data_IF_318290197782
#
_entry.id   IF_318290197782
#
_cell.length_a   1.000
_cell.length_b   1.000
_cell.length_c   1.000
_cell.angle_alpha   90.00
_cell.angle_beta   90.00
_cell.angle_gamma   90.00
#
_symmetry.space_group_name_H-M   'P 1'
#
loop_
_entity.id
_entity.type
_entity.pdbx_description
1 polymer ?
#
# COMPACT_ATOMS: atom_id res chain seq x y z
N UNK A 1 -15.45 18.06 6.12
CA UNK A 1 -15.69 17.30 5.11
C UNK A 1 -13.96 17.49 4.14
N UNK A 2 -13.28 16.59 4.90
CA UNK A 2 -12.16 16.67 4.06
C UNK A 2 -12.21 15.38 3.14
N UNK A 3 -11.69 15.50 1.94
CA UNK A 3 -11.09 14.99 0.63
C UNK A 3 -10.40 14.85 0.59
N UNK A 4 -9.62 13.74 0.78
CA UNK A 4 -8.47 12.83 0.37
C UNK A 4 -7.96 12.29 -0.95
N UNK A 5 -7.68 13.16 -1.88
CA UNK A 5 -8.22 12.21 -3.29
C UNK A 5 -6.35 12.04 -3.49
N UNK A 6 -6.36 10.67 -2.99
CA UNK A 6 -4.98 10.33 -3.10
C UNK A 6 -4.75 10.01 -4.94
N UNK A 7 -3.93 10.63 -5.70
CA UNK A 7 -3.86 10.48 -6.95
C UNK A 7 -2.40 9.83 -6.58
N UNK A 8 -2.44 8.41 -7.66
CA UNK A 8 -1.41 7.45 -7.60
C UNK A 8 -1.35 8.05 -9.44
N UNK A 9 -0.23 9.24 -9.40
CA UNK A 9 0.39 9.63 -10.10
C UNK A 9 1.81 8.07 -11.00
N UNK A 10 0.77 7.48 -11.95
CA UNK A 10 1.96 6.85 -13.05
C UNK A 10 2.20 7.98 -14.11
N UNK A 11 3.59 8.47 -13.59
CA UNK A 11 4.62 9.81 -14.26
C UNK A 11 4.49 8.53 -15.68
N UNK A 12 3.97 8.92 -16.67
CA UNK A 12 4.17 8.41 -18.14
C UNK A 12 5.87 8.89 -18.22
N UNK A 13 6.44 7.77 -18.37
CA UNK A 13 7.72 8.10 -18.84
C UNK A 13 7.93 8.44 -20.19
N UNK A 14 8.08 9.91 -21.03
CA UNK A 14 8.05 9.98 -22.14
C UNK A 14 9.06 9.32 -23.36
N UNK A 15 8.58 8.61 -23.99
CA UNK A 15 9.17 7.77 -24.72
C UNK A 15 10.63 7.76 -25.23
N UNK A 16 11.54 7.53 -24.45
CA UNK A 16 12.72 7.21 -25.03
C UNK A 16 12.43 6.31 -26.08
N UNK A 17 12.73 6.19 -27.58
CA UNK A 17 12.63 4.67 -28.08
C UNK A 17 13.28 3.58 -27.88
N UNK A 18 13.54 2.99 -27.31
CA UNK A 18 14.67 1.48 -27.06
C UNK A 18 13.92 0.66 -28.55
N UNK A 19 14.64 0.39 -29.53
CA UNK A 19 14.65 -0.92 -30.12
C UNK A 19 14.91 -1.89 -29.93
N UNK A 20 13.29 -2.71 -30.49
CA UNK A 20 13.18 -4.00 -29.85
C UNK A 20 14.20 -5.08 -30.23
N UNK A 21 14.92 -5.84 -28.92
CA UNK A 21 15.37 -7.01 -29.38
C UNK A 21 15.13 -7.69 -29.83
N UNK A 22 15.87 -8.74 -30.80
CA UNK A 22 15.37 -9.84 -31.18
C UNK A 22 14.42 -11.16 -30.78
N UNK A 23 13.11 -11.07 -31.26
CA UNK A 23 12.98 -12.26 -30.46
C UNK A 23 12.87 -13.51 -30.42
N UNK A 24 13.71 -13.97 -28.84
CA UNK A 24 13.05 -15.35 -28.63
C UNK A 24 11.96 -16.12 -28.07
N UNK A 25 11.69 -17.36 -28.62
CA UNK A 25 10.52 -17.93 -28.67
C UNK A 25 9.50 -17.28 -27.42
N UNK A 26 7.72 -16.77 -27.35
CA UNK A 26 7.72 -16.22 -26.41
C UNK A 26 7.07 -17.56 -25.35
N UNK A 27 7.92 -17.66 -24.18
CA UNK A 27 7.17 -18.82 -23.96
C UNK A 27 5.66 -18.49 -23.17
N UNK A 28 4.77 -19.29 -24.10
CA UNK A 28 3.15 -19.25 -23.33
C UNK A 28 3.03 -19.64 -22.07
N UNK A 29 2.84 -17.57 -21.94
CA UNK A 29 2.26 -17.92 -20.22
C UNK A 29 0.42 -18.80 -20.12
N UNK A 30 0.83 -19.75 -19.95
CA UNK A 30 -0.77 -19.97 -19.44
C UNK A 30 -1.11 -19.15 -18.38
N UNK A 31 -2.41 -18.29 -19.24
CA UNK A 31 -3.07 -17.74 -18.28
C UNK A 31 -3.45 -18.03 -16.72
N UNK A 32 -3.85 -17.40 -15.99
CA UNK A 32 -4.02 -17.68 -14.50
C UNK A 32 -5.62 -18.93 -14.39
N UNK A 33 -4.79 -20.13 -13.97
CA UNK A 33 -5.99 -20.75 -13.74
C UNK A 33 -7.47 -20.41 -13.24
N UNK A 34 -8.43 -19.78 -13.63
CA UNK A 34 -9.58 -18.81 -12.80
C UNK A 34 -9.34 -19.86 -11.72
N UNK A 35 -9.06 -18.71 -10.80
CA UNK A 35 -9.63 -19.86 -9.06
C UNK A 35 -11.06 -19.72 -8.98
N UNK A 36 -11.18 -20.65 -8.57
CA UNK A 36 -12.73 -20.75 -8.13
C UNK A 36 -12.61 -20.13 -6.29
N UNK A 37 -13.97 -19.21 -6.90
CA UNK A 37 -13.68 -18.33 -5.31
C UNK A 37 -14.46 -18.70 -4.11
N UNK A 38 -15.13 -20.22 -4.46
CA UNK A 38 -15.45 -21.04 -3.61
C UNK A 38 -14.76 -21.99 -2.48
N UNK A 39 -13.35 -22.29 -3.50
CA UNK A 39 -12.24 -23.09 -2.83
C UNK A 39 -11.44 -21.80 -2.16
N UNK A 40 -11.03 -20.71 -2.16
CA UNK A 40 -10.60 -20.33 -1.63
C UNK A 40 -10.66 -19.81 -0.19
N UNK A 41 -9.52 -20.35 0.45
CA UNK A 41 -8.78 -19.82 2.12
C UNK A 41 -9.89 -18.87 2.34
N UNK A 42 -10.30 -18.87 4.10
CA UNK A 42 -10.67 -17.63 4.57
C UNK A 42 -9.30 -16.79 5.26
N UNK A 43 -9.18 -15.83 4.92
CA UNK A 43 -7.97 -14.94 5.62
C UNK A 43 -7.42 -15.21 7.11
N UNK A 44 -6.87 -15.30 7.77
CA UNK A 44 -6.26 -15.32 8.83
C UNK A 44 -5.46 -14.49 9.46
N UNK A 45 -5.77 -13.20 9.86
CA UNK A 45 -5.08 -12.67 10.82
C UNK A 45 -4.56 -12.63 12.30
N UNK A 46 -3.23 -12.20 12.39
CA UNK A 46 -2.33 -11.66 11.86
C UNK A 46 -1.49 -12.46 10.88
N UNK A 47 -1.53 -13.83 10.57
CA UNK A 47 -0.89 -14.80 9.88
C UNK A 47 -0.58 -14.11 8.30
N UNK A 48 -2.07 -13.52 8.31
CA UNK A 48 -1.82 -13.18 6.35
C UNK A 48 -1.62 -11.34 6.24
N UNK A 49 -1.15 -11.04 8.01
CA UNK A 49 -0.48 -9.57 7.48
C UNK A 49 0.95 -9.87 6.71
N UNK A 50 1.13 -11.01 6.73
CA UNK A 50 2.61 -11.24 6.58
C UNK A 50 2.58 -11.37 4.70
N UNK A 51 3.81 -11.44 4.29
CA UNK A 51 3.97 -12.16 2.73
C UNK A 51 3.35 -12.78 2.67
N UNK A 52 2.83 -13.23 0.77
CA UNK A 52 2.59 -14.57 0.29
C UNK A 52 2.71 -14.84 -0.92
N UNK A 53 2.89 -16.00 -1.29
CA UNK A 53 3.49 -16.59 -2.78
C UNK A 53 2.66 -15.83 -3.73
N UNK A 54 1.71 -15.01 -3.54
CA UNK A 54 0.97 -14.46 -5.07
C UNK A 54 1.69 -13.54 -5.95
N UNK A 55 1.06 -13.50 -7.38
CA UNK A 55 1.63 -12.67 -8.39
C UNK A 55 1.49 -11.13 -8.13
N UNK A 56 0.85 -10.80 -7.29
CA UNK A 56 0.78 -9.31 -6.80
C UNK A 56 0.60 -9.19 -5.94
N UNK A 57 1.11 -8.24 -4.83
CA UNK A 57 0.50 -7.90 -3.60
C UNK A 57 1.06 -6.29 -3.02
N UNK A 58 0.53 -5.71 -1.87
CA UNK A 58 0.80 -4.64 -1.66
C UNK A 58 0.44 -3.93 -0.23
N UNK A 59 0.91 -3.28 0.22
CA UNK A 59 0.94 -2.98 1.69
C UNK A 59 1.26 -1.08 1.72
N UNK A 60 -0.03 -0.35 1.82
CA UNK A 60 -0.74 1.25 1.64
C UNK A 60 -0.87 1.49 3.01
N UNK A 61 -0.19 2.88 3.02
CA UNK A 61 -0.99 3.88 3.93
C UNK A 61 -1.20 5.05 3.21
N UNK A 62 -2.29 5.54 3.82
CA UNK A 62 -2.61 7.09 3.75
C UNK A 62 -2.79 7.84 4.57
N UNK A 63 -2.41 9.05 4.82
CA UNK A 63 -3.10 9.47 6.20
C UNK A 63 -2.82 11.37 6.01
N UNK A 64 -3.58 11.78 7.54
CA UNK A 64 -3.62 13.36 7.62
C UNK A 64 -2.30 13.24 8.72
N UNK A 65 -1.90 13.87 8.98
CA UNK A 65 -0.70 14.55 10.42
C UNK A 65 -0.68 16.30 10.48
N UNK A 66 -0.98 16.39 11.92
CA UNK A 66 -0.86 17.64 12.55
C UNK A 66 0.47 18.13 13.12
N UNK A 67 1.42 19.07 13.79
CA UNK A 67 1.91 19.35 14.39
C UNK A 67 0.83 20.42 15.97
N UNK A 68 1.76 20.25 16.89
CA UNK A 68 0.88 21.40 17.89
C UNK A 68 0.87 22.38 17.93
N UNK A 69 1.57 23.09 16.87
CA UNK A 69 1.63 24.69 16.21
C UNK A 69 0.25 24.09 15.13
N UNK A 70 -0.56 23.36 14.58
CA UNK A 70 -1.94 23.81 13.87
C UNK A 70 -1.14 23.30 12.13
N UNK A 71 0.30 23.00 11.91
CA UNK A 71 0.38 22.76 10.56
C UNK A 71 -0.32 21.22 10.07
N UNK A 72 -0.21 21.25 8.86
CA UNK A 72 -1.34 20.13 8.62
C UNK A 72 -0.42 18.96 7.13
N UNK A 73 -0.06 17.77 7.39
CA UNK A 73 0.81 17.42 6.31
C UNK A 73 -0.55 16.27 5.66
N UNK A 74 -0.45 15.85 4.54
CA UNK A 74 -0.64 14.56 4.53
C UNK A 74 0.10 13.64 3.48
N UNK A 75 -0.03 12.15 3.57
CA UNK A 75 1.30 11.09 3.24
C UNK A 75 0.44 10.41 2.30
N UNK A 76 1.06 9.94 1.69
CA UNK A 76 1.25 8.44 1.18
C UNK A 76 2.34 7.53 1.15
N UNK A 77 2.50 6.36 1.96
CA UNK A 77 3.63 5.65 1.69
C UNK A 77 2.87 3.32 1.21
N UNK A 78 3.49 2.87 0.14
CA UNK A 78 3.35 2.14 0.04
C UNK A 78 4.55 0.73 -0.49
N UNK A 79 4.28 0.03 -0.33
CA UNK A 79 5.56 -1.02 -0.81
C UNK A 79 4.75 -2.13 -1.83
N UNK A 80 4.88 -2.50 -3.02
CA UNK A 80 5.03 -2.98 -3.70
C UNK A 80 5.56 -4.27 -4.02
N UNK A 81 5.00 -5.48 -4.48
CA UNK A 81 5.43 -7.08 -4.48
C UNK A 81 5.05 -7.94 -5.58
N UNK A 82 5.72 -7.50 -6.87
CA UNK A 82 5.22 -8.40 -8.35
C UNK A 82 6.08 -9.59 -7.79
N UNK A 83 5.75 -10.99 -7.97
CA UNK A 83 6.32 -12.09 -8.13
C UNK A 83 6.27 -12.48 -9.20
N UNK A 84 7.36 -13.07 -9.78
CA UNK A 84 7.47 -13.47 -11.21
C UNK A 84 9.07 -14.53 -11.10
N UNK A 85 9.84 -14.17 -12.09
CA UNK A 85 11.02 -15.37 -11.97
C UNK A 85 11.87 -14.97 -11.09
N UNK A 86 11.65 -13.66 -10.32
CA UNK A 86 12.42 -13.54 -9.06
C UNK A 86 11.45 -12.14 -8.65
N UNK A 87 11.03 -11.99 -7.16
CA UNK A 87 10.54 -11.27 -6.86
C UNK A 87 10.94 -9.42 -7.11
N UNK A 88 9.94 -8.59 -7.19
CA UNK A 88 10.13 -7.33 -7.56
C UNK A 88 9.74 -6.34 -6.45
N UNK A 89 10.62 -5.53 -5.73
CA UNK A 89 9.80 -4.91 -5.26
C UNK A 89 9.83 -3.11 -4.94
N UNK A 90 8.79 -2.52 -4.61
CA UNK A 90 9.00 -1.10 -4.80
C UNK A 90 8.37 -0.40 -3.85
N UNK A 91 8.89 0.88 -3.42
CA UNK A 91 8.56 1.74 -1.95
C UNK A 91 8.42 2.79 -3.01
N UNK A 92 6.96 3.29 -2.58
CA UNK A 92 6.74 4.61 -3.02
C UNK A 92 5.74 5.21 -2.11
N UNK A 93 6.35 6.85 -1.85
CA UNK A 93 6.68 7.60 -0.59
C UNK A 93 6.00 9.23 -1.22
N UNK A 94 5.15 9.92 -0.81
CA UNK A 94 4.92 10.98 -0.53
C UNK A 94 4.21 11.92 0.34
N UNK A 95 4.95 13.20 0.50
CA UNK A 95 4.72 14.39 1.65
C UNK A 95 3.88 15.62 0.76
N UNK A 96 2.73 15.94 1.61
CA UNK A 96 2.17 17.19 1.46
C UNK A 96 2.28 17.80 2.02
N UNK A 97 3.24 18.87 2.35
CA UNK A 97 2.69 19.98 2.84
C UNK A 97 1.77 21.43 2.75
N UNK A 98 0.67 21.52 3.82
CA UNK A 98 0.14 21.78 3.10
C UNK A 98 -0.19 23.41 3.70
N UNK A 99 0.49 23.96 4.45
CA UNK A 99 1.22 25.39 4.48
C UNK A 99 1.40 26.20 3.34
N UNK A 100 3.17 24.91 3.36
CA UNK A 100 3.64 25.91 1.92
C UNK A 100 3.35 25.18 0.33
N UNK A 101 2.71 24.92 0.23
CA UNK A 101 1.65 24.29 -0.83
C UNK A 101 3.00 22.93 -1.65
N UNK A 102 3.70 22.60 -0.73
CA UNK A 102 5.13 21.56 -1.42
C UNK A 102 4.23 20.28 -1.16
N UNK A 103 4.81 19.92 -2.34
CA UNK A 103 4.72 18.50 -2.72
C UNK A 103 6.32 17.82 -2.41
N UNK A 104 6.24 16.92 -1.32
CA UNK A 104 7.81 16.02 -1.12
C UNK A 104 7.41 14.80 -2.27
N UNK A 105 8.45 13.66 -2.95
CA UNK A 105 7.98 12.37 -3.43
C UNK A 105 9.43 11.73 -3.58
N UNK A 106 9.20 10.34 -3.29
CA UNK A 106 10.52 9.43 -3.42
C UNK A 106 9.98 8.56 -3.57
N UNK A 107 10.94 7.43 -4.48
CA UNK A 107 10.21 6.36 -5.24
C UNK A 107 11.87 5.34 -4.58
N UNK A 108 11.89 3.82 -4.18
CA UNK A 108 13.15 3.02 -4.22
C UNK A 108 12.35 1.85 -5.00
N UNK A 109 13.52 1.33 -5.76
CA UNK A 109 12.88 -0.32 -6.22
C UNK A 109 14.27 -1.66 -6.00
N UNK A 110 13.69 -2.52 -5.55
CA UNK A 110 15.08 -3.64 -5.79
C UNK A 110 14.64 -5.00 -6.21
N UNK A 111 15.51 -5.53 -6.95
CA UNK A 111 15.41 -7.27 -7.19
C UNK A 111 15.39 -8.13 -5.96
N UNK A 112 14.56 -8.23 -5.53
CA UNK A 112 14.51 -9.65 -4.35
C UNK A 112 13.64 -9.44 -3.48
N UNK A 113 13.12 -10.25 -2.38
CA UNK A 113 12.05 -9.84 -1.25
C UNK A 113 12.55 -8.77 -0.16
N UNK A 114 11.78 -7.75 -0.04
CA UNK A 114 12.68 -6.80 1.15
C UNK A 114 12.19 -7.23 2.65
N UNK A 115 11.20 -8.39 2.71
CA UNK A 115 10.75 -9.00 3.90
C UNK A 115 12.30 -9.51 4.71
N UNK A 116 11.88 -9.75 5.88
CA UNK A 116 12.43 -10.65 6.95
C UNK A 116 12.18 -11.74 7.00
N UNK A 117 11.12 -12.39 6.42
CA UNK A 117 10.50 -13.92 6.18
C UNK A 117 9.20 -14.10 7.21
N UNK A 118 9.22 -12.82 8.12
CA UNK A 118 7.99 -13.19 9.67
C UNK A 118 6.77 -13.71 9.04
N UNK A 119 6.19 -14.29 9.73
CA UNK A 119 4.82 -14.74 9.56
C UNK A 119 3.63 -14.73 10.37
N UNK A 120 3.86 -13.55 11.22
CA UNK A 120 3.09 -13.06 12.34
C UNK A 120 2.66 -11.57 11.94
N UNK A 121 2.99 -11.14 10.19
CA UNK A 121 2.85 -9.41 10.13
C UNK A 121 4.19 -9.60 9.18
N UNK A 122 4.69 -8.33 9.20
CA UNK A 122 5.47 -7.95 7.83
C UNK A 122 6.46 -7.26 8.64
N UNK A 123 7.81 -7.29 7.54
CA UNK A 123 9.19 -6.26 7.87
C UNK A 123 9.77 -6.12 6.82
N UNK A 124 9.85 -5.18 6.43
CA UNK A 124 10.66 -4.51 5.20
C UNK A 124 10.69 -3.60 5.34
N UNK A 125 12.34 -3.63 4.81
CA UNK A 125 13.60 -2.77 4.63
C UNK A 125 14.42 -2.84 3.75
N UNK A 126 14.72 -1.82 3.20
CA UNK A 126 15.10 -0.92 1.71
C UNK A 126 15.87 0.31 1.91
N UNK A 127 17.17 0.45 2.37
CA UNK A 127 18.09 1.71 2.13
C UNK A 127 17.36 2.61 3.88
N UNK A 128 16.90 3.56 3.59
CA UNK A 128 16.14 4.26 4.69
C UNK A 128 14.69 3.84 4.85
N UNK A 129 14.24 3.30 3.99
CA UNK A 129 12.77 2.60 3.80
C UNK A 129 12.65 1.24 4.92
N UNK A 130 11.75 1.83 6.13
CA UNK A 130 10.98 0.56 6.53
C UNK A 130 9.45 0.42 7.19
N UNK A 131 8.64 -0.54 6.78
CA UNK A 131 7.33 -0.93 7.36
C UNK A 131 7.28 -2.06 7.83
N UNK A 132 6.55 -1.97 9.06
CA UNK A 132 7.00 -3.10 10.17
C UNK A 132 5.11 -2.88 10.56
N UNK A 133 4.60 -4.09 10.76
CA UNK A 133 3.46 -4.40 11.13
C UNK A 133 3.41 -5.79 11.83
N UNK A 134 2.47 -6.17 12.89
CA UNK A 134 1.96 -7.04 13.68
C UNK A 134 0.90 -6.93 14.48
N UNK A 135 -0.47 -7.44 13.85
CA UNK A 135 -1.81 -7.09 14.12
C UNK A 135 -2.11 -5.64 14.26
N UNK A 136 -2.45 -5.02 14.91
CA UNK A 136 -2.61 -3.99 15.02
C UNK A 136 -1.64 -2.35 15.55
N UNK A 137 -0.78 -2.74 15.32
CA UNK A 137 1.11 -2.02 15.73
C UNK A 137 2.06 -2.15 14.51
N UNK A 138 1.48 -1.12 13.99
CA UNK A 138 2.59 -0.73 12.80
C UNK A 138 3.92 0.43 12.78
N UNK A 139 4.47 0.06 12.31
CA UNK A 139 5.71 1.21 12.35
C UNK A 139 5.94 1.19 10.45
N UNK A 140 6.31 2.89 10.42
CA UNK A 140 6.38 3.42 8.73
C UNK A 140 7.43 4.29 8.96
N UNK A 141 8.95 3.94 8.39
CA UNK A 141 9.79 5.24 8.25
C UNK A 141 9.46 5.45 6.55
N UNK A 142 10.00 6.49 6.04
CA UNK A 142 9.92 6.67 4.75
C UNK A 142 11.40 8.35 4.89
N UNK A 143 12.02 7.65 3.97
CA UNK A 143 12.87 8.79 3.88
C UNK A 143 13.31 9.30 2.65
N UNK A 144 12.95 10.80 2.25
CA UNK A 144 14.03 10.77 0.68
C UNK A 144 14.97 12.27 0.75
N UNK A 145 15.46 12.95 0.03
CA UNK A 145 16.54 13.45 -0.36
C UNK A 145 16.13 14.99 0.92
N UNK A 146 15.15 15.35 0.77
CA UNK A 146 14.65 16.57 1.76
C UNK A 146 13.34 16.55 2.99
N UNK A 147 12.87 15.14 3.23
CA UNK A 147 12.67 14.53 4.22
C UNK A 147 12.43 13.39 4.51
N UNK A 148 11.85 13.17 6.06
CA UNK A 148 11.80 12.09 6.17
C UNK A 148 10.70 11.37 7.29
N UNK A 149 9.84 10.43 7.24
CA UNK A 149 8.82 10.32 8.27
C UNK A 149 9.27 9.13 8.66
N UNK A 150 8.65 9.55 10.10
CA UNK A 150 9.00 7.91 11.28
C UNK A 150 7.61 8.14 12.20
N UNK A 151 6.83 7.00 11.49
CA UNK A 151 5.21 6.97 12.64
C UNK A 151 5.38 5.67 13.40
N UNK A 152 4.45 5.52 14.76
CA UNK A 152 4.25 4.89 15.16
C UNK A 152 2.49 4.51 14.87
N UNK A 153 1.94 3.63 14.89
CA UNK A 153 0.68 3.45 14.29
C UNK A 153 -0.23 2.52 15.04
N UNK A 154 -1.38 2.56 15.73
CA UNK A 154 -1.88 1.73 16.22
C UNK A 154 -3.28 1.71 16.08
N UNK A 155 -4.51 0.62 15.68
CA UNK A 155 -5.74 0.58 16.08
C UNK A 155 -6.40 -0.60 16.53
N UNK A 156 -7.05 -0.13 17.39
CA UNK A 156 -7.88 -0.81 18.35
C UNK A 156 -9.18 -1.50 18.08
N UNK A 157 -9.71 -1.49 16.83
CA UNK A 157 -10.47 -1.91 16.04
C UNK A 157 -10.34 -3.27 15.32
N UNK A 158 -11.29 -4.33 15.40
CA UNK A 158 -10.74 -5.65 13.95
C UNK A 158 -10.83 -4.80 12.54
N UNK A 159 -9.74 -5.29 12.09
CA UNK A 159 -9.95 -4.85 10.12
C UNK A 159 -10.90 -5.27 9.27
N UNK A 160 -11.11 -4.53 8.72
CA UNK A 160 -12.56 -4.47 7.66
C UNK A 160 -11.84 -5.46 6.32
N UNK A 161 -12.29 -6.93 6.31
CA UNK A 161 -12.36 -7.72 5.43
C UNK A 161 -13.45 -7.37 4.28
N UNK A 162 -13.06 -6.81 2.75
CA UNK A 162 -13.21 -6.55 1.97
C UNK A 162 -13.94 -7.39 1.15
N UNK A 163 -14.98 -7.74 0.29
CA UNK A 163 -15.59 -8.79 0.16
C UNK A 163 -16.95 -8.49 -1.15
N UNK A 164 -16.34 -8.91 -2.62
CA UNK A 164 -17.29 -8.94 -3.12
C UNK A 164 -18.99 -9.90 -3.26
N UNK A 165 -19.69 -8.47 -3.73
CA UNK A 165 -20.95 -9.50 -3.84
C UNK A 165 -20.77 -11.34 -4.91
N UNK A 166 -21.60 -11.56 -3.90
CA UNK A 166 -21.24 -13.41 -4.41
C UNK A 166 -20.13 -14.38 -4.17
N UNK A 167 -19.45 -13.71 -3.51
CA UNK A 167 -18.33 -14.73 -3.03
C UNK A 167 -18.59 -15.19 -1.45
N UNK A 168 -18.22 -16.37 -1.68
CA UNK A 168 -18.74 -16.88 -0.25
C UNK A 168 -17.20 -16.81 0.85
N UNK A 169 -16.08 -16.14 0.30
CA UNK A 169 -14.89 -15.59 1.18
C UNK A 169 -14.69 -14.13 1.64
N UNK A 170 -14.87 -13.95 3.14
CA UNK A 170 -14.51 -12.48 3.37
C UNK A 170 -13.09 -12.12 3.31
N UNK A 171 -13.43 -11.05 2.67
CA UNK A 171 -11.39 -10.48 2.15
C UNK A 171 -11.20 -11.12 0.84
N UNK A 172 -12.18 -11.47 -0.24
CA UNK A 172 -11.77 -11.85 -1.31
C UNK A 172 -12.66 -11.24 -1.98
N UNK A 173 -11.57 -10.33 -3.49
CA UNK A 173 -12.76 -9.83 -4.78
C UNK A 173 -12.41 -10.73 -5.50
N UNK A 174 -13.16 -10.71 -6.29
CA UNK A 174 -13.62 -11.39 -7.78
C UNK A 174 -13.01 -10.28 -8.72
N UNK A 175 -12.16 -10.11 -9.75
CA UNK A 175 -11.53 -9.01 -10.39
C UNK A 175 -11.83 -9.71 -12.21
N UNK A 176 -12.51 -10.51 -12.05
CA UNK A 176 -13.39 -10.96 -13.26
C UNK A 176 -11.90 -11.50 -14.13
N UNK A 177 -11.64 -11.30 -15.41
CA UNK A 177 -10.62 -12.29 -16.08
C UNK A 177 -8.88 -11.39 -15.75
N UNK A 178 -9.37 -10.58 -14.53
CA UNK A 178 -7.87 -10.11 -14.17
C UNK A 178 -7.75 -11.24 -13.22
N UNK A 179 -8.07 -11.96 -12.58
CA UNK A 179 -8.01 -12.91 -11.35
C UNK A 179 -8.46 -12.58 -10.03
N UNK A 180 -8.07 -12.85 -8.82
CA UNK A 180 -8.71 -13.14 -7.95
C UNK A 180 -7.89 -11.82 -6.76
N UNK A 181 -8.24 -11.43 -5.80
CA UNK A 181 -7.69 -10.62 -4.99
C UNK A 181 -7.89 -10.44 -3.52
N UNK A 182 -7.48 -11.00 -2.40
CA UNK A 182 -7.68 -10.37 -0.73
C UNK A 182 -7.55 -8.91 -0.93
N UNK A 183 -8.31 -8.91 0.18
CA UNK A 183 -8.25 -7.26 0.83
C UNK A 183 -8.92 -7.24 2.01
N UNK A 184 -7.42 -6.47 2.57
CA UNK A 184 -7.88 -5.65 3.97
C UNK A 184 -7.56 -4.28 4.47
N UNK A 185 -8.75 -3.86 4.84
CA UNK A 185 -8.30 -2.61 5.87
C UNK A 185 -8.13 -2.38 7.12
N UNK A 186 -7.72 -1.38 7.42
CA UNK A 186 -7.45 -0.62 8.52
C UNK A 186 -7.29 0.80 8.58
N UNK A 187 -9.22 1.08 8.66
CA UNK A 187 -9.36 2.74 7.77
C UNK A 187 -9.27 3.50 9.14
N UNK A 188 -8.89 3.35 10.29
CA UNK A 188 -8.19 4.80 10.88
C UNK A 188 -7.27 4.22 12.27
N UNK A 189 -6.43 4.25 11.81
CA UNK A 189 -5.05 3.94 12.66
C UNK A 189 -4.93 5.21 13.26
N UNK A 190 -4.68 5.24 14.80
CA UNK A 190 -4.23 6.50 15.04
C UNK A 190 -2.28 6.40 14.93
N UNK A 191 -2.15 7.73 14.52
CA UNK A 191 -0.54 8.14 14.12
C UNK A 191 0.08 8.97 15.56
N UNK A 192 0.89 8.16 15.41
CA UNK A 192 2.21 9.29 16.53
C UNK A 192 3.88 9.43 15.56
N UNK A 193 4.38 10.57 15.62
CA UNK A 193 5.97 10.25 15.28
C UNK A 193 6.74 11.28 14.72
N UNK A 194 7.44 11.61 13.50
CA UNK A 194 8.76 12.83 13.67
C UNK A 194 8.56 12.88 11.93
N UNK A 195 8.05 13.98 11.80
CA UNK A 195 8.55 14.42 10.54
C UNK A 195 9.41 15.42 10.12
N UNK A 196 10.40 15.29 9.72
CA UNK A 196 11.87 15.97 9.34
C UNK A 196 11.61 16.73 8.22
N UNK A 197 11.84 18.13 7.88
CA UNK A 197 11.51 18.81 6.31
C UNK A 197 12.91 19.61 6.55
N UNK A 198 13.62 19.78 5.70
CA UNK A 198 14.93 20.69 5.56
C UNK A 198 15.90 20.31 7.07
N UNK A 199 15.55 19.06 7.41
CA UNK A 199 16.71 19.30 8.65
C UNK A 199 15.53 19.41 10.11
N UNK A 200 14.59 19.95 9.92
CA UNK A 200 14.20 20.48 10.93
C UNK A 200 12.71 19.09 11.21
N UNK A 201 13.06 18.55 12.52
CA UNK A 201 12.28 17.45 13.27
C UNK A 201 11.20 18.19 13.93
N UNK A 202 9.86 17.80 13.85
CA UNK A 202 8.42 18.22 14.10
C UNK A 202 7.68 17.14 14.74
N UNK A 203 7.29 17.14 15.80
CA UNK A 203 6.66 16.41 16.35
C UNK A 203 5.10 16.05 15.87
N UNK A 204 4.54 15.70 14.93
CA UNK A 204 3.01 14.92 14.58
C UNK A 204 2.08 13.80 14.98
N UNK A 205 1.51 14.21 14.76
CA UNK A 205 -0.06 12.93 15.02
C UNK A 205 -0.72 12.92 14.10
N UNK A 206 -1.80 12.28 14.24
CA UNK A 206 -2.90 12.21 13.12
C UNK A 206 -3.71 10.50 13.28
N UNK A 207 -4.33 10.71 11.71
CA UNK A 207 -5.25 9.44 11.71
C UNK A 207 -4.51 8.72 10.11
N UNK A 208 -4.26 7.61 10.02
CA UNK A 208 -3.99 6.69 8.87
C UNK A 208 -4.62 5.95 8.50
N UNK A 209 -5.31 5.22 6.98
CA UNK A 209 -5.63 4.49 6.91
C UNK A 209 -4.59 3.72 6.22
N UNK A 210 -4.57 2.15 6.49
CA UNK A 210 -3.76 1.10 5.80
C UNK A 210 -4.56 0.18 5.18
N UNK A 211 -4.33 -0.48 3.88
CA UNK A 211 -4.40 -1.59 2.88
C UNK A 211 -3.67 -2.33 2.97
N UNK A 212 -4.42 -3.61 2.42
CA UNK A 212 -2.99 -4.91 2.80
C UNK A 212 -3.65 -5.93 1.66
N UNK A 213 -3.40 -5.44 0.31
CA UNK A 213 -3.44 -6.54 -0.66
C UNK A 213 -3.22 -7.36 -1.26
N UNK A 214 -3.41 -8.97 -1.79
CA UNK A 214 -2.69 -9.57 -2.61
C UNK A 214 -3.68 -10.66 -3.46
N UNK A 215 -3.00 -11.34 -4.04
CA UNK A 215 -3.63 -12.30 -5.25
C UNK A 215 -2.88 -12.92 -5.97
N UNK A 216 -3.29 -13.49 -7.05
CA UNK A 216 -3.02 -13.94 -8.32
C UNK A 216 -3.67 -13.00 -9.48
N UNK A 217 -3.80 -11.82 -9.68
CA UNK A 217 -3.95 -10.69 -10.35
C UNK A 217 -2.81 -9.86 -11.58
N UNK A 218 -3.11 -9.46 -12.07
CA UNK A 218 -2.06 -8.43 -13.16
C UNK A 218 -2.77 -7.14 -12.76
N UNK A 219 -1.86 -6.58 -11.92
CA UNK A 219 -2.36 -4.90 -11.68
C UNK A 219 -2.19 -4.31 -12.39
N UNK A 220 -0.90 -4.64 -13.52
CA UNK A 220 -0.96 -3.53 -14.90
C UNK A 220 -1.79 -3.32 -15.80
N UNK A 221 -2.85 -4.45 -15.62
CA UNK A 221 -4.13 -4.50 -16.55
C UNK A 221 -5.69 -3.81 -16.16
N UNK A 222 -5.19 -3.64 -14.55
CA UNK A 222 -5.98 -2.54 -13.81
C UNK A 222 -5.71 -1.20 -13.72
N UNK A 223 -7.12 -0.65 -13.86
CA UNK A 223 -7.27 1.09 -13.50
C UNK A 223 -8.55 1.01 -12.82
N UNK A 224 -8.19 1.94 -11.58
CA UNK A 224 -9.25 2.28 -10.49
C UNK A 224 -9.02 3.25 -10.44
N UNK A 225 -10.25 3.72 -9.74
CA UNK A 225 -10.24 5.13 -8.68
C UNK A 225 -10.51 4.72 -7.22
N UNK A 226 -9.99 5.17 -6.25
CA UNK A 226 -9.86 4.65 -4.95
C UNK A 226 -10.11 5.70 -4.24
N UNK A 227 -11.07 5.72 -3.35
CA UNK A 227 -11.55 7.27 -2.75
C UNK A 227 -11.46 6.37 -0.59
N UNK A 228 -10.77 6.98 -0.01
CA UNK A 228 -11.14 6.55 1.69
C UNK A 228 -11.23 7.85 2.10
N UNK A 229 -12.69 7.75 2.85
CA UNK A 229 -13.12 9.14 3.79
C UNK A 229 -13.01 8.89 4.93
N UNK A 230 -13.02 9.51 5.94
CA UNK A 230 -12.38 9.29 7.60
C UNK A 230 -13.88 10.27 7.82
N UNK A 231 -14.77 10.21 8.13
CA UNK A 231 -16.08 11.29 8.54
C UNK A 231 -15.67 11.50 9.82
N UNK A 232 -16.11 12.76 10.02
CA UNK A 232 -16.45 13.34 11.39
C UNK A 232 -17.16 12.74 12.74
N UNK A 233 -18.14 11.62 12.21
CA UNK A 233 -18.98 11.10 13.07
C UNK A 233 -18.29 9.76 13.02
N UNK A 234 -17.10 9.50 12.72
CA UNK A 234 -16.41 8.20 13.16
C UNK A 234 -16.86 7.14 12.04
N UNK A 235 -17.48 7.28 11.11
CA UNK A 235 -17.66 6.40 10.07
C UNK A 235 -16.50 6.47 8.67
N UNK A 236 -16.32 5.59 8.29
CA UNK A 236 -15.30 5.26 7.34
C UNK A 236 -16.16 5.01 6.17
N UNK A 237 -16.10 4.89 4.85
CA UNK A 237 -16.11 4.87 3.55
C UNK A 237 -15.10 4.73 2.78
N UNK A 238 -15.07 3.92 1.60
CA UNK A 238 -13.75 3.38 1.09
C UNK A 238 -14.97 3.34 -0.43
N UNK A 239 -14.57 3.45 -1.55
CA UNK A 239 -15.20 3.84 -2.52
C UNK A 239 -13.87 3.54 -3.83
N UNK A 240 -14.40 2.29 -4.57
CA UNK A 240 -13.62 1.79 -5.19
C UNK A 240 -14.32 1.39 -6.94
N UNK A 241 -13.64 1.90 -7.74
CA UNK A 241 -14.28 1.84 -8.90
C UNK A 241 -13.28 1.29 -10.06
#
# INVERSE_FOLDING_TARGET
VLLVVGWVLFVRSDKASVAPLPGGPAAERSAPSAARPDKMPPVKLPADDATHENLSEWWYYSGHLQTESGEHYSFHLASFMRKGSFTHAAFHGSLLDHQNEKLYTEQARTAGNPSDGRRDGFDFSFGDWRLQGVGAQHKARMAGKDFSLDLQMSDNRPPVLHQAPGTPVAGLLDLGASGTSYYTSRPRMSAQGTLTIAGTAKAVRGEVWFDHQWGDFEAAELRWNWFALQLTDGAELMIFE
#
